data_IF_694225607713
#
_entry.id   IF_694225607713
#
_cell.length_a   1.000
_cell.length_b   1.000
_cell.length_c   1.000
_cell.angle_alpha   90.00
_cell.angle_beta   90.00
_cell.angle_gamma   90.00
#
_symmetry.space_group_name_H-M   'P 1'
#
loop_
_entity.id
_entity.type
_entity.pdbx_description
1 polymer ?
#
# COMPACT_ATOMS: atom_id res chain seq x y z
N UNK A 1 -12.83 3.46 -19.67
CA UNK A 1 -13.71 2.56 -18.59
C UNK A 1 -13.21 2.14 -17.56
N UNK A 2 -13.74 2.34 -16.04
CA UNK A 2 -12.88 2.17 -14.73
C UNK A 2 -12.61 0.78 -14.60
N UNK A 3 -11.16 0.47 -14.26
CA UNK A 3 -10.87 -1.31 -13.73
C UNK A 3 -11.52 -1.05 -12.52
N UNK A 4 -11.05 -0.81 -11.44
CA UNK A 4 -11.13 -1.30 -10.14
C UNK A 4 -12.41 -0.84 -9.52
N UNK A 5 -13.11 -0.90 -8.41
CA UNK A 5 -14.24 -0.21 -7.82
C UNK A 5 -13.45 0.66 -7.27
N UNK A 6 -14.01 1.91 -7.62
CA UNK A 6 -13.18 3.05 -6.72
C UNK A 6 -14.43 3.40 -5.06
N UNK A 7 -15.56 2.55 -4.47
CA UNK A 7 -15.73 2.49 -3.61
C UNK A 7 -15.74 1.27 -2.85
N UNK A 8 -15.62 1.28 -0.90
CA UNK A 8 -15.58 0.81 -0.18
C UNK A 8 -16.79 0.98 0.26
N UNK A 9 -17.54 0.07 -0.04
CA UNK A 9 -19.21 0.36 0.28
C UNK A 9 -19.93 1.40 0.01
N UNK A 10 -20.56 2.58 1.41
CA UNK A 10 -20.55 3.89 0.51
C UNK A 10 -19.46 4.76 0.70
N UNK A 11 -18.25 4.60 1.34
CA UNK A 11 -17.51 5.11 0.98
C UNK A 11 -16.47 5.02 0.06
N UNK A 12 -15.61 6.54 -0.18
CA UNK A 12 -14.69 6.24 -1.65
C UNK A 12 -15.17 7.43 -2.92
N UNK A 13 -15.17 6.51 -3.73
CA UNK A 13 -15.19 7.36 -4.86
C UNK A 13 -14.33 8.45 -5.64
N UNK A 14 -14.30 9.39 -6.40
CA UNK A 14 -12.96 10.46 -7.48
C UNK A 14 -14.48 11.64 -7.52
N UNK A 15 -14.11 12.33 -5.89
CA UNK A 15 -14.98 13.56 -6.01
C UNK A 15 -14.02 14.79 -6.38
N UNK A 16 -13.63 15.02 -7.69
CA UNK A 16 -12.82 15.84 -8.35
C UNK A 16 -13.80 16.46 -9.81
N UNK A 17 -12.97 17.66 -9.49
CA UNK A 17 -13.38 18.18 -11.28
C UNK A 17 -13.28 17.51 -12.47
N UNK A 18 -13.82 17.74 -13.19
CA UNK A 18 -13.95 16.52 -14.42
C UNK A 18 -12.82 16.49 -15.42
N UNK A 19 -11.87 18.06 -15.54
CA UNK A 19 -10.65 17.95 -16.26
C UNK A 19 -9.90 17.10 -15.76
N UNK A 20 -9.70 16.59 -14.52
CA UNK A 20 -8.93 15.57 -13.37
C UNK A 20 -9.29 14.07 -13.86
N UNK A 21 -10.60 13.88 -14.13
CA UNK A 21 -10.70 12.10 -14.68
C UNK A 21 -10.15 11.61 -16.08
N UNK A 22 -9.48 12.25 -16.87
CA UNK A 22 -8.57 11.47 -17.73
C UNK A 22 -7.34 11.14 -16.85
N UNK A 23 -6.61 11.93 -16.48
CA UNK A 23 -5.50 12.04 -15.49
C UNK A 23 -5.44 10.86 -14.43
N UNK A 24 -6.56 10.67 -14.01
CA UNK A 24 -7.11 9.67 -12.50
C UNK A 24 -7.28 7.83 -13.83
N UNK A 25 -8.00 8.14 -15.05
CA UNK A 25 -8.09 7.00 -15.49
C UNK A 25 -6.60 6.80 -16.00
N UNK A 26 -5.95 7.64 -16.69
CA UNK A 26 -4.34 7.04 -17.24
C UNK A 26 -3.38 6.11 -15.78
N UNK A 27 -3.70 7.09 -14.71
CA UNK A 27 -3.11 6.46 -13.14
C UNK A 27 -3.63 5.11 -13.14
N UNK A 28 -4.84 4.68 -13.03
CA UNK A 28 -5.14 3.66 -12.81
C UNK A 28 -4.70 2.32 -13.43
N UNK A 29 -4.73 3.02 -14.93
CA UNK A 29 -4.45 1.71 -16.12
C UNK A 29 -2.92 1.44 -15.65
N UNK A 30 -2.10 2.70 -15.52
CA UNK A 30 -0.72 2.27 -15.33
C UNK A 30 -0.43 1.84 -14.26
N UNK A 31 -1.03 1.50 -13.02
CA UNK A 31 -1.24 1.11 -11.91
C UNK A 31 -1.55 -0.57 -11.79
N UNK A 32 -2.43 -0.60 -12.87
CA UNK A 32 -2.95 -1.88 -13.03
C UNK A 32 -1.73 -2.88 -14.10
N UNK A 33 -1.07 -1.69 -14.73
CA UNK A 33 -0.28 -2.65 -15.85
C UNK A 33 0.87 -2.72 -15.45
N UNK A 34 1.54 -2.12 -14.27
CA UNK A 34 2.73 -2.13 -13.75
C UNK A 34 2.79 -3.22 -12.24
N UNK A 35 1.18 -3.71 -12.00
CA UNK A 35 0.77 -4.65 -10.91
C UNK A 35 1.25 -5.66 -11.86
N UNK A 36 1.02 -6.05 -12.97
CA UNK A 36 0.98 -7.39 -13.57
C UNK A 36 2.61 -7.40 -14.19
N UNK A 37 3.04 -6.40 -14.47
CA UNK A 37 4.42 -6.58 -14.57
C UNK A 37 5.69 -7.30 -13.62
N UNK A 38 5.68 -8.79 -13.51
CA UNK A 38 7.23 -8.88 -12.68
C UNK A 38 8.29 -7.92 -13.11
N UNK A 39 8.50 -7.80 -14.37
CA UNK A 39 9.89 -6.55 -13.81
C UNK A 39 9.69 -5.61 -12.94
N UNK A 40 8.71 -4.68 -13.16
CA UNK A 40 8.79 -3.46 -11.81
C UNK A 40 7.98 -4.58 -10.65
N UNK A 41 7.53 -5.55 -10.05
CA UNK A 41 7.51 -5.91 -8.87
C UNK A 41 9.09 -6.67 -8.36
N UNK A 42 9.78 -6.91 -9.56
CA UNK A 42 11.18 -7.17 -8.86
C UNK A 42 12.44 -6.48 -8.07
N UNK A 43 12.00 -5.07 -9.50
CA UNK A 43 12.40 -3.67 -9.11
C UNK A 43 12.18 -3.19 -7.85
N UNK A 44 11.07 -2.97 -7.98
CA UNK A 44 10.30 -2.24 -6.31
C UNK A 44 10.70 -3.13 -5.35
N UNK A 45 10.56 -4.74 -5.21
CA UNK A 45 11.04 -5.28 -4.04
C UNK A 45 12.39 -4.93 -3.84
N UNK A 46 13.33 -5.38 -4.92
CA UNK A 46 14.68 -5.02 -4.80
C UNK A 46 15.13 -3.61 -3.98
N UNK A 47 14.29 -2.68 -4.13
CA UNK A 47 14.37 -1.35 -3.66
C UNK A 47 13.87 -1.19 -2.31
N UNK A 48 12.86 -1.75 -2.30
CA UNK A 48 12.16 -2.21 -0.69
C UNK A 48 13.35 -2.79 0.00
N UNK A 49 14.04 -3.47 -0.13
CA UNK A 49 14.99 -4.41 0.37
C UNK A 49 16.02 -3.33 1.20
N UNK A 50 16.78 -3.10 -0.40
CA UNK A 50 18.25 -2.82 -0.39
C UNK A 50 18.33 -1.23 -0.30
N UNK A 51 17.46 -0.66 -0.64
CA UNK A 51 17.67 0.79 -0.27
C UNK A 51 16.67 1.30 0.95
N UNK A 52 15.19 0.75 0.91
CA UNK A 52 14.85 0.87 1.99
C UNK A 52 14.54 0.50 3.42
N UNK A 53 15.17 -0.53 3.47
CA UNK A 53 15.97 -1.43 4.43
C UNK A 53 14.88 -2.86 5.03
N UNK A 54 14.26 -3.20 4.24
CA UNK A 54 12.71 -3.84 4.46
C UNK A 54 12.81 -5.39 4.58
N UNK A 55 12.50 -6.29 5.26
CA UNK A 55 11.42 -6.15 5.95
C UNK A 55 11.81 -5.38 7.62
N UNK A 56 10.90 -4.35 8.22
CA UNK A 56 11.10 -3.58 9.36
C UNK A 56 11.00 -4.71 10.69
N UNK A 57 11.84 -4.90 11.55
CA UNK A 57 11.81 -5.26 12.71
C UNK A 57 10.27 -5.42 13.15
N UNK A 58 10.28 -6.90 13.99
CA UNK A 58 9.06 -6.79 15.18
C UNK A 58 9.71 -7.13 15.96
N UNK A 59 9.53 -6.06 16.70
CA UNK A 59 9.85 -5.80 18.35
C UNK A 59 8.74 -6.25 19.28
N UNK A 60 9.07 -7.57 20.69
CA UNK A 60 8.43 -7.23 21.38
C UNK A 60 8.76 -6.24 22.58
N UNK A 61 7.81 -5.74 22.78
CA UNK A 61 7.53 -4.37 23.83
C UNK A 61 8.12 -4.88 25.01
N UNK A 62 9.15 -5.17 25.70
CA UNK A 62 8.93 -6.38 26.80
C UNK A 62 8.48 -5.24 28.38
N UNK A 63 8.58 -4.08 28.13
CA UNK A 63 8.41 -3.27 29.45
C UNK A 63 6.38 -2.62 29.30
N UNK A 64 5.95 -3.17 28.20
CA UNK A 64 4.62 -2.98 28.02
C UNK A 64 3.89 -3.86 28.46
N UNK A 65 4.16 -4.91 27.63
CA UNK A 65 3.78 -6.13 27.86
C UNK A 65 3.44 -7.06 29.62
N UNK A 66 3.77 -6.68 30.82
CA UNK A 66 3.62 -7.39 31.55
C UNK A 66 1.97 -6.50 31.94
N UNK A 67 1.51 -5.09 31.43
CA UNK A 67 0.41 -4.33 31.55
C UNK A 67 -0.88 -4.85 30.88
N UNK A 68 -0.56 -5.89 30.11
CA UNK A 68 -1.61 -6.41 29.30
C UNK A 68 -1.62 -8.04 29.53
N UNK A 69 -2.86 -8.14 28.94
CA UNK A 69 -3.00 -10.11 29.18
C UNK A 69 -2.47 -10.83 27.96
N UNK A 70 -1.78 -9.97 26.69
CA UNK A 70 -1.02 -10.51 25.56
C UNK A 70 0.02 -9.65 25.27
N UNK A 71 0.65 -10.58 24.45
CA UNK A 71 2.03 -10.06 24.34
C UNK A 71 1.97 -8.30 23.00
N UNK A 72 2.70 -7.52 23.84
CA UNK A 72 2.74 -6.12 22.71
C UNK A 72 3.85 -6.09 21.34
N UNK A 73 3.71 -6.27 20.73
CA UNK A 73 4.62 -6.27 19.30
C UNK A 73 4.35 -4.88 18.77
N UNK A 74 5.97 -4.53 18.71
CA UNK A 74 5.80 -3.09 17.90
C UNK A 74 6.14 -3.58 16.02
N UNK A 75 5.76 -2.48 14.90
CA UNK A 75 6.27 -2.98 13.87
C UNK A 75 6.56 -1.45 13.65
N UNK A 76 7.94 -1.75 13.46
CA UNK A 76 8.52 -0.20 13.11
C UNK A 76 8.69 0.01 11.61
#
# INVERSE_FOLDING_TARGET
MRKLNPYFGEFGGQYVPEILIPALDQLEQAFIDAQNDPSFQQEFQDLLKNYAGRPTALTLCRNLTPRYSYPFISKT
#
